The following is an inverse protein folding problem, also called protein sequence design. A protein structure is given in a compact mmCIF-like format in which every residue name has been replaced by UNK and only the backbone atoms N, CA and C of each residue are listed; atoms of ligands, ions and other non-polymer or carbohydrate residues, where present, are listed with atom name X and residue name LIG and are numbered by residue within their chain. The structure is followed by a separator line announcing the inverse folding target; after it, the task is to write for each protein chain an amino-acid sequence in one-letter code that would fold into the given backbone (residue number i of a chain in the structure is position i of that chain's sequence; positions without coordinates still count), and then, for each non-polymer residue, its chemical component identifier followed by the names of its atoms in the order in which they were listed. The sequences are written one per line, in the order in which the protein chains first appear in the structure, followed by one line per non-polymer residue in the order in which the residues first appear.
data_IF_307895074038
#
_entry.id   IF_307895074038
#
_cell.length_a   1.000
_cell.length_b   1.000
_cell.length_c   1.000
_cell.angle_alpha   90.00
_cell.angle_beta   90.00
_cell.angle_gamma   90.00
#
_symmetry.space_group_name_H-M   'P 1'
#
loop_
_entity.id
_entity.type
_entity.pdbx_description
1 polymer ?
#
# COMPACT_ATOMS: atom_id res chain seq x y z
N UNK A 1 26.68 12.18 -10.31
CA UNK A 1 25.41 11.87 -11.26
C UNK A 1 24.34 12.64 -11.27
N UNK A 2 23.92 13.48 -12.10
CA UNK A 2 22.91 14.27 -11.85
C UNK A 2 21.33 13.33 -12.59
N UNK A 3 20.71 13.00 -11.70
CA UNK A 3 19.40 12.56 -11.74
C UNK A 3 18.47 13.05 -12.26
N UNK A 4 18.14 13.86 -13.37
CA UNK A 4 17.16 15.06 -13.67
C UNK A 4 15.50 14.18 -13.81
N UNK A 5 15.00 14.97 -12.66
CA UNK A 5 13.46 14.61 -12.58
C UNK A 5 12.66 14.96 -14.22
N UNK A 6 11.95 13.50 -14.55
CA UNK A 6 11.63 13.18 -15.89
C UNK A 6 10.73 14.45 -16.28
N UNK A 7 10.27 15.34 -17.03
CA UNK A 7 9.62 16.33 -17.46
C UNK A 7 8.39 15.88 -18.49
N UNK A 8 8.15 14.71 -18.52
CA UNK A 8 7.01 13.60 -18.89
C UNK A 8 5.72 14.24 -18.25
N UNK A 9 5.02 15.54 -19.17
CA UNK A 9 3.69 15.76 -18.64
C UNK A 9 2.67 14.57 -19.35
N UNK A 10 2.21 13.64 -18.03
CA UNK A 10 0.96 12.80 -18.05
C UNK A 10 -0.35 13.96 -18.26
N UNK A 11 -0.59 14.44 -19.55
CA UNK A 11 -1.56 14.57 -20.13
C UNK A 11 -2.87 14.16 -19.91
N UNK A 12 -2.58 13.00 -19.64
CA UNK A 12 -3.88 11.73 -19.51
C UNK A 12 -3.95 11.17 -17.90
N UNK A 13 -3.36 11.50 -16.59
CA UNK A 13 -3.63 11.63 -15.45
C UNK A 13 -5.05 11.78 -14.87
N UNK A 14 -5.63 10.97 -14.75
CA UNK A 14 -7.21 11.64 -14.26
C UNK A 14 -7.14 12.10 -12.97
N UNK A 15 -5.84 11.62 -12.12
CA UNK A 15 -5.61 12.42 -10.53
C UNK A 15 -4.75 13.73 -11.00
N UNK A 16 -4.77 14.15 -12.07
CA UNK A 16 -4.32 15.65 -12.39
C UNK A 16 -5.09 16.65 -11.70
N UNK A 17 -4.30 17.80 -10.77
CA UNK A 17 -4.96 18.89 -10.57
C UNK A 17 -6.01 19.44 -11.40
N UNK A 18 -5.96 19.78 -13.07
CA UNK A 18 -7.08 19.72 -13.86
C UNK A 18 -8.35 19.10 -14.01
N UNK A 19 -8.14 17.45 -14.00
CA UNK A 19 -8.78 16.45 -13.97
C UNK A 19 -10.04 16.74 -12.64
N UNK A 20 -9.41 16.65 -11.80
CA UNK A 20 -9.67 16.08 -10.53
C UNK A 20 -10.51 17.84 -10.51
N UNK A 21 -10.11 19.17 -10.87
CA UNK A 21 -10.95 20.42 -10.68
C UNK A 21 -11.98 20.26 -11.65
N UNK A 22 -11.75 19.64 -12.96
CA UNK A 22 -13.38 19.51 -13.94
C UNK A 22 -14.19 18.71 -13.55
N UNK A 23 -13.64 17.38 -12.34
CA UNK A 23 -14.75 16.85 -12.11
C UNK A 23 -15.45 17.43 -10.95
N UNK A 24 -14.49 18.21 -9.89
CA UNK A 24 -15.42 18.74 -9.21
C UNK A 24 -16.39 20.02 -9.02
N UNK A 25 -15.84 20.73 -10.32
CA UNK A 25 -16.73 21.77 -11.14
C UNK A 25 -17.99 21.14 -11.41
N UNK A 26 -17.71 19.59 -12.28
CA UNK A 26 -18.90 19.23 -12.95
C UNK A 26 -20.26 18.49 -11.99
N UNK A 27 -19.66 17.89 -10.49
CA UNK A 27 -20.47 17.83 -9.56
C UNK A 27 -20.79 19.29 -9.02
N UNK A 28 -20.33 20.12 -8.21
CA UNK A 28 -20.64 21.35 -8.22
C UNK A 28 -21.83 21.82 -9.12
N UNK A 29 -21.91 21.92 -10.03
CA UNK A 29 -22.90 22.71 -11.13
C UNK A 29 -24.40 21.43 -11.19
N UNK A 30 -23.67 20.18 -11.15
CA UNK A 30 -25.12 19.14 -10.74
C UNK A 30 -25.58 19.01 -9.78
N UNK A 31 -24.81 19.29 -8.19
CA UNK A 31 -25.36 19.41 -6.95
C UNK A 31 -26.17 20.59 -6.50
N UNK A 32 -25.69 22.13 -7.21
CA UNK A 32 -25.88 23.13 -6.44
C UNK A 32 -26.63 24.79 -7.54
N UNK A 33 -26.08 23.81 -9.21
CA UNK A 33 -26.63 24.65 -10.40
C UNK A 33 -27.54 25.75 -10.13
N UNK A 34 -29.05 25.33 -9.04
CA UNK A 34 -30.09 25.88 -9.00
C UNK A 34 -29.73 27.33 -8.43
N UNK A 35 -29.07 27.06 -7.07
CA UNK A 35 -28.51 28.07 -6.15
C UNK A 35 -27.31 28.87 -6.52
N UNK A 36 -25.87 28.11 -6.93
CA UNK A 36 -24.92 28.69 -6.79
C UNK A 36 -24.64 28.68 -8.78
N UNK A 37 -24.70 30.06 -9.13
CA UNK A 37 -24.70 29.59 -10.69
C UNK A 37 -23.05 30.61 -10.79
N UNK A 38 -22.52 31.20 -10.21
CA UNK A 38 -21.10 31.86 -10.55
C UNK A 38 -20.05 31.27 -10.35
N UNK A 39 -19.53 31.07 -11.49
CA UNK A 39 -18.29 29.81 -11.05
C UNK A 39 -16.96 30.53 -11.89
N UNK A 40 -16.36 31.73 -11.40
CA UNK A 40 -15.61 33.10 -12.27
C UNK A 40 -14.38 32.59 -11.00
N UNK A 41 -13.38 33.42 -11.10
CA UNK A 41 -12.57 33.22 -10.97
C UNK A 41 -11.91 34.06 -9.05
N UNK A 42 -13.21 35.15 -9.44
CA UNK A 42 -13.61 36.36 -8.19
C UNK A 42 -14.64 35.54 -6.90
N UNK A 43 -15.25 34.22 -6.99
CA UNK A 43 -15.93 33.85 -6.21
C UNK A 43 -15.09 32.94 -5.53
N UNK A 44 -15.32 32.74 -4.19
CA UNK A 44 -14.20 32.46 -3.04
C UNK A 44 -14.56 31.02 -3.18
N UNK A 45 -15.59 30.42 -3.37
CA UNK A 45 -16.58 29.03 -3.22
C UNK A 45 -15.52 28.37 -5.20
N UNK A 46 -15.35 29.01 -5.36
CA UNK A 46 -14.00 28.66 -6.60
C UNK A 46 -12.58 28.22 -6.26
N UNK A 47 -12.49 29.07 -5.43
CA UNK A 47 -10.93 29.40 -4.77
C UNK A 47 -11.34 28.09 -4.10
N UNK A 48 -11.86 27.51 -2.57
CA UNK A 48 -12.20 26.67 -2.05
C UNK A 48 -12.09 25.43 -2.41
N UNK A 49 -12.71 25.14 -4.36
CA UNK A 49 -12.40 23.82 -5.13
C UNK A 49 -11.06 24.11 -5.34
N UNK A 50 -10.17 24.49 -5.46
CA UNK A 50 -9.15 24.89 -5.95
C UNK A 50 -8.12 24.45 -5.01
N UNK A 51 -8.34 24.64 -3.76
CA UNK A 51 -7.71 24.41 -2.73
C UNK A 51 -7.68 22.75 -2.15
N UNK A 52 -8.84 22.32 -2.46
CA UNK A 52 -9.33 21.14 -2.07
C UNK A 52 -9.01 20.19 -3.21
N UNK A 53 -8.63 20.52 -4.46
CA UNK A 53 -8.40 19.86 -5.61
C UNK A 53 -6.74 19.64 -5.17
N UNK A 54 -5.85 20.47 -4.96
CA UNK A 54 -4.46 21.09 -4.41
C UNK A 54 -4.26 19.95 -3.64
N UNK A 55 -5.31 19.89 -2.02
CA UNK A 55 -4.95 18.77 -1.26
C UNK A 55 -5.25 17.17 -1.70
N UNK A 56 -6.05 17.19 -2.89
CA UNK A 56 -6.19 15.74 -3.22
C UNK A 56 -4.83 14.97 -3.72
N UNK A 57 -4.35 16.43 -4.50
CA UNK A 57 -3.35 16.22 -5.54
C UNK A 57 -2.02 15.31 -4.45
N UNK A 58 -2.17 16.50 -3.68
CA UNK A 58 -0.96 16.33 -2.32
C UNK A 58 -1.26 15.14 -1.80
N UNK A 59 -2.28 14.32 -1.49
CA UNK A 59 -2.52 13.31 -0.77
C UNK A 59 -2.50 12.14 -1.69
N UNK A 60 -3.31 12.42 -2.84
CA UNK A 60 -2.68 11.16 -4.20
C UNK A 60 -1.00 11.10 -4.50
N UNK A 61 -0.56 11.87 -4.69
CA UNK A 61 1.07 11.72 -4.56
C UNK A 61 1.88 10.98 -3.28
N UNK A 62 0.89 11.21 -1.84
CA UNK A 62 1.70 10.56 -1.12
C UNK A 62 1.39 8.90 -0.96
N UNK A 63 0.01 8.75 -1.17
CA UNK A 63 -0.32 7.53 -1.66
C UNK A 63 0.27 6.86 -2.47
N UNK A 64 0.78 7.22 -3.61
CA UNK A 64 1.49 6.25 -4.52
C UNK A 64 3.23 5.98 -3.86
N UNK A 65 3.34 5.73 -2.79
CA UNK A 65 4.56 5.30 -2.39
C UNK A 65 4.41 4.05 -2.28
N UNK A 66 5.77 3.16 -2.49
CA UNK A 66 5.85 2.07 -1.94
C UNK A 66 5.20 1.68 -0.53
N UNK A 67 4.26 0.53 -0.44
CA UNK A 67 3.31 -0.13 0.46
C UNK A 67 4.80 -0.01 1.96
N UNK A 68 5.92 -0.35 1.48
CA UNK A 68 6.72 -0.81 2.35
C UNK A 68 7.22 0.19 3.07
N UNK A 69 6.87 1.30 2.61
CA UNK A 69 7.73 2.74 3.09
C UNK A 69 6.50 3.14 4.35
N UNK A 70 5.33 2.60 3.99
CA UNK A 70 4.30 3.19 4.72
C UNK A 70 4.10 1.78 6.18
N UNK A 71 4.66 0.39 6.03
CA UNK A 71 4.76 -0.50 7.32
C UNK A 71 6.15 -0.50 7.66
N UNK A 72 7.08 0.23 6.96
CA UNK A 72 8.42 0.42 7.62
C UNK A 72 8.51 1.10 8.73
N UNK A 73 9.20 0.46 9.89
CA UNK A 73 9.22 1.59 11.94
C UNK A 73 10.73 2.55 10.86
N UNK A 74 10.97 3.44 11.90
CA UNK A 74 12.06 4.96 11.56
C UNK A 74 13.16 3.45 11.64
N UNK A 75 13.82 2.83 11.74
CA UNK A 75 14.81 1.58 11.40
C UNK A 75 14.72 0.86 9.90
N UNK A 76 13.76 1.42 9.45
CA UNK A 76 13.76 0.34 7.73
C UNK A 76 13.09 -0.43 7.94
N UNK A 77 13.24 -1.36 9.21
CA UNK A 77 12.21 -2.43 9.40
C UNK A 77 10.83 -2.72 9.24
N UNK A 78 10.69 -3.60 8.70
CA UNK A 78 8.94 -4.00 8.81
C UNK A 78 8.59 -5.06 10.05
N UNK A 79 7.74 -4.57 11.04
CA UNK A 79 6.71 -5.07 11.96
C UNK A 79 5.61 -5.92 11.31
N UNK A 80 5.94 -7.13 10.94
CA UNK A 80 5.05 -8.05 10.12
C UNK A 80 3.90 -8.57 11.18
N UNK A 81 4.45 -8.84 12.76
CA UNK A 81 3.32 -9.04 13.57
C UNK A 81 2.71 -8.08 14.23
N UNK A 82 3.54 -7.15 14.32
CA UNK A 82 2.58 -5.38 14.95
C UNK A 82 1.85 -5.02 13.99
N UNK A 83 1.97 -5.44 12.30
CA UNK A 83 0.66 -5.02 11.50
C UNK A 83 -0.26 -6.30 11.51
N UNK A 84 -0.46 -7.25 12.35
CA UNK A 84 -1.58 -8.63 11.89
C UNK A 84 -1.01 -9.12 10.68
N UNK A 85 0.30 -9.14 10.12
CA UNK A 85 0.91 -9.34 9.45
C UNK A 85 1.02 -11.02 8.93
N UNK A 86 1.04 -12.12 8.69
CA UNK A 86 1.68 -13.70 8.98
C UNK A 86 2.94 -13.51 7.98
N UNK A 87 3.91 -14.37 8.67
CA UNK A 87 4.89 -14.95 7.90
C UNK A 87 4.94 -16.09 7.06
N UNK A 88 5.45 -15.65 5.39
CA UNK A 88 5.47 -17.29 4.88
C UNK A 88 5.37 -18.25 5.63
N UNK A 89 6.71 -18.26 6.51
CA UNK A 89 6.61 -20.03 7.38
C UNK A 89 5.87 -20.06 8.29
N UNK A 90 5.18 -19.10 8.79
CA UNK A 90 3.96 -19.36 9.53
C UNK A 90 2.75 -19.52 9.40
N UNK A 91 2.52 -19.61 8.10
CA UNK A 91 1.13 -20.22 6.79
C UNK A 91 1.70 -21.32 6.30
N UNK A 92 2.49 -21.37 5.34
CA UNK A 92 3.19 -22.43 4.38
C UNK A 92 3.04 -23.44 4.68
N UNK A 93 3.52 -23.86 5.95
CA UNK A 93 4.03 -25.19 6.26
C UNK A 93 2.88 -25.96 6.24
N UNK A 94 2.58 -26.92 5.82
CA UNK A 94 1.93 -27.81 5.48
C UNK A 94 2.38 -29.03 6.57
N UNK A 95 0.83 -30.15 6.87
CA UNK A 95 1.36 -31.31 7.36
C UNK A 95 2.00 -32.09 6.29
N UNK A 96 2.55 -33.17 6.95
CA UNK A 96 3.44 -34.32 6.39
C UNK A 96 1.75 -35.11 5.08
N UNK A 97 1.65 -35.23 4.55
CA UNK A 97 0.95 -36.31 3.65
C UNK A 97 1.64 -37.70 3.46
N UNK A 98 2.93 -37.55 3.26
CA UNK A 98 3.76 -39.15 2.81
C UNK A 98 4.35 -39.37 4.09
N UNK A 99 4.50 -40.95 4.37
CA UNK A 99 4.95 -41.23 5.47
C UNK A 99 6.66 -40.78 5.38
N UNK A 100 7.38 -40.34 4.37
CA UNK A 100 8.89 -40.53 4.49
C UNK A 100 8.88 -38.87 5.03
N UNK A 101 7.93 -38.05 5.02
CA UNK A 101 7.72 -36.57 5.42
C UNK A 101 7.46 -36.24 6.76
N UNK A 102 7.18 -37.28 7.38
CA UNK A 102 7.31 -37.50 8.90
C UNK A 102 8.32 -36.78 9.39
N UNK A 103 9.26 -38.01 9.19
CA UNK A 103 10.83 -37.80 9.70
C UNK A 103 11.19 -35.92 10.18
N UNK A 104 11.30 -35.29 8.60
CA UNK A 104 11.66 -34.51 9.07
C UNK A 104 10.71 -33.68 9.48
N UNK A 105 9.60 -33.49 9.72
CA UNK A 105 8.68 -32.85 10.19
C UNK A 105 8.34 -32.83 11.16
N UNK A 106 8.70 -33.76 12.36
CA UNK A 106 8.89 -34.00 13.35
C UNK A 106 10.15 -33.48 14.44
N UNK A 107 11.15 -33.65 13.22
CA UNK A 107 12.43 -33.21 14.08
C UNK A 107 12.76 -31.59 13.77
N UNK A 108 12.37 -31.03 12.88
CA UNK A 108 12.16 -29.47 12.95
C UNK A 108 10.72 -29.33 13.98
N UNK A 109 10.30 -29.87 14.74
CA UNK A 109 9.28 -29.77 15.74
C UNK A 109 9.59 -29.79 17.27
N UNK A 110 10.23 -31.39 16.82
CA UNK A 110 10.73 -31.72 18.75
C UNK A 110 12.17 -32.07 18.10
N UNK A 111 13.11 -30.89 18.46
CA UNK A 111 14.30 -31.17 17.85
C UNK A 111 15.00 -32.10 19.22
N UNK A 112 14.48 -31.75 20.62
CA UNK A 112 15.01 -33.01 21.26
C UNK A 112 14.94 -34.18 20.70
N UNK A 113 14.43 -34.71 19.85
CA UNK A 113 14.53 -36.18 19.16
C UNK A 113 15.67 -36.30 18.62
N UNK A 114 15.82 -35.25 18.24
CA UNK A 114 17.40 -35.55 17.64
C UNK A 114 18.79 -35.77 18.87
N UNK A 115 18.10 -35.60 20.06
CA UNK A 115 19.25 -36.02 21.05
C UNK A 115 19.34 -37.45 21.09
N UNK A 116 19.64 -38.25 19.97
CA UNK A 116 19.60 -39.72 20.05
C UNK A 116 19.64 -40.02 18.84
N UNK A 117 20.88 -39.96 18.19
CA UNK A 117 21.46 -40.77 17.74
C UNK A 117 21.29 -42.41 18.26
N UNK A 118 19.93 -43.23 18.45
CA UNK A 118 19.95 -44.07 18.23
C UNK A 118 21.08 -45.42 18.12
N UNK A 119 22.62 -45.72 19.06
CA UNK A 119 23.16 -46.17 18.48
C UNK A 119 22.28 -47.77 18.20
N UNK A 120 21.53 -47.57 17.28
CA UNK A 120 20.87 -48.96 16.81
C UNK A 120 21.99 -49.80 15.16
N UNK A 121 22.81 -50.31 15.96
CA UNK A 121 23.05 -51.83 15.61
C UNK A 121 23.08 -52.08 13.75
N UNK A 122 23.92 -52.14 13.27
CA UNK A 122 24.61 -53.35 12.78
C UNK A 122 26.08 -53.03 12.99
#
# INVERSE_FOLDING_TARGET
MSETISKKRHHDNPNSFEQLYQLGLTYIQQLSGHIWTDYNTHDPGMTILEQVCYALTDLIYRCEFDVADYLSETSGNIDYRTHGLALAQDILPTYPQQPEEYETWLLARLPELDKGGCAARK
#
